data_IF_333028609440
#
_entry.id   IF_333028609440
#
_cell.length_a   1.000
_cell.length_b   1.000
_cell.length_c   1.000
_cell.angle_alpha   90.00
_cell.angle_beta   90.00
_cell.angle_gamma   90.00
#
_symmetry.space_group_name_H-M   'P 1'
#
loop_
_entity.id
_entity.type
_entity.pdbx_description
1 polymer ?
#
# COMPACT_ATOMS: atom_id res chain seq x y z
N UNK A 1 20.97 68.05 -36.49
CA UNK A 1 20.69 68.80 -35.60
C UNK A 1 20.05 68.20 -34.45
N UNK A 2 20.23 68.60 -33.13
CA UNK A 2 20.11 68.61 -31.80
C UNK A 2 18.63 68.79 -31.18
N UNK A 3 18.36 68.26 -30.34
CA UNK A 3 17.53 68.29 -28.96
C UNK A 3 16.15 68.10 -29.14
N UNK A 4 15.38 67.42 -28.17
CA UNK A 4 14.15 68.01 -28.00
C UNK A 4 13.68 66.40 -27.19
N UNK A 5 13.49 66.14 -25.39
CA UNK A 5 12.75 65.65 -25.11
C UNK A 5 11.98 66.75 -24.60
N UNK A 6 11.01 66.73 -23.82
CA UNK A 6 10.03 67.00 -22.84
C UNK A 6 8.86 66.18 -22.18
N UNK A 7 8.59 66.10 -21.15
CA UNK A 7 7.16 66.08 -20.34
C UNK A 7 6.74 64.85 -19.97
N UNK A 8 6.44 64.79 -18.87
CA UNK A 8 5.74 63.55 -18.44
C UNK A 8 3.90 63.92 -18.59
N UNK A 9 3.34 62.77 -18.21
CA UNK A 9 2.04 62.56 -18.37
C UNK A 9 1.37 61.38 -17.10
N UNK A 10 1.14 61.54 -16.33
CA UNK A 10 1.58 59.82 -15.48
C UNK A 10 -0.41 59.45 -15.54
N UNK A 11 -0.52 58.56 -15.37
CA UNK A 11 -1.79 57.47 -15.02
C UNK A 11 -1.58 56.52 -14.58
N UNK A 12 -1.98 56.20 -13.59
CA UNK A 12 -1.92 54.97 -12.68
C UNK A 12 -3.56 54.39 -13.66
N UNK A 13 -2.95 53.06 -14.31
CA UNK A 13 -4.15 51.86 -14.64
C UNK A 13 -3.83 50.67 -14.02
N UNK A 14 -4.73 50.70 -13.12
CA UNK A 14 -5.55 49.10 -12.23
C UNK A 14 -5.43 48.39 -13.61
N UNK A 15 -4.45 47.39 -13.59
CA UNK A 15 -4.58 46.29 -14.35
C UNK A 15 -5.47 44.71 -13.91
N UNK A 16 -7.18 44.84 -13.83
CA UNK A 16 -7.36 43.67 -13.71
C UNK A 16 -7.33 42.85 -15.12
N UNK A 17 -6.65 41.95 -14.60
CA UNK A 17 -6.43 40.92 -15.17
C UNK A 17 -7.22 39.39 -15.01
N UNK A 18 -8.17 39.57 -15.88
CA UNK A 18 -9.57 38.02 -15.59
C UNK A 18 -8.94 37.17 -16.78
N UNK A 19 -8.04 36.65 -15.80
CA UNK A 19 -7.54 35.14 -16.26
C UNK A 19 -8.79 34.24 -16.43
N UNK A 20 -9.47 34.15 -17.20
CA UNK A 20 -10.30 32.53 -17.38
C UNK A 20 -9.30 31.37 -17.85
N UNK A 21 -8.82 30.71 -16.56
CA UNK A 21 -8.17 29.64 -16.80
C UNK A 21 -9.25 28.32 -16.31
N UNK A 22 -9.55 27.91 -17.08
CA UNK A 22 -10.47 26.37 -17.00
C UNK A 22 -9.62 25.58 -16.30
N UNK A 23 -10.37 25.16 -14.95
CA UNK A 23 -9.51 23.80 -14.60
C UNK A 23 -9.61 23.09 -14.94
N UNK A 24 -8.99 22.56 -15.89
CA UNK A 24 -8.51 21.13 -16.46
C UNK A 24 -8.16 20.24 -15.07
N UNK A 25 -8.59 19.93 -14.20
CA UNK A 25 -8.20 18.82 -13.35
C UNK A 25 -7.26 17.80 -14.12
N UNK A 26 -6.39 17.67 -14.79
CA UNK A 26 -5.68 16.79 -15.01
C UNK A 26 -5.19 15.92 -14.06
N UNK A 27 -6.33 14.53 -13.96
CA UNK A 27 -5.81 13.60 -13.33
C UNK A 27 -4.90 12.63 -14.52
N UNK A 28 -4.04 13.09 -13.86
CA UNK A 28 -2.55 12.46 -15.00
C UNK A 28 -3.01 10.69 -13.64
N UNK A 29 -3.77 10.30 -13.43
CA UNK A 29 -3.84 8.88 -13.60
C UNK A 29 -2.92 8.26 -14.43
N UNK A 30 -1.31 8.02 -13.84
CA UNK A 30 -0.77 7.34 -14.86
C UNK A 30 -1.14 6.09 -14.99
N UNK A 31 -0.87 5.35 -16.44
CA UNK A 31 -1.62 4.24 -16.89
C UNK A 31 -1.10 2.95 -15.98
N UNK A 32 -1.62 3.23 -14.77
CA UNK A 32 -1.26 2.17 -14.05
C UNK A 32 -1.27 0.86 -14.80
N UNK A 33 -0.23 0.01 -15.06
CA UNK A 33 0.14 -1.14 -15.78
C UNK A 33 -1.12 -1.99 -15.36
N UNK A 34 -1.67 -2.86 -16.13
CA UNK A 34 -2.72 -3.83 -15.68
C UNK A 34 -1.96 -4.63 -14.83
N UNK A 35 -2.28 -5.03 -13.87
CA UNK A 35 -1.83 -6.28 -12.24
C UNK A 35 -1.31 -6.95 -13.02
N UNK A 36 -0.29 -7.26 -13.54
CA UNK A 36 0.35 -8.40 -13.51
C UNK A 36 -0.56 -10.03 -13.55
N UNK A 37 -0.75 -10.48 -14.08
CA UNK A 37 -1.87 -11.81 -14.11
C UNK A 37 -1.33 -12.28 -12.68
N UNK A 38 -2.56 -12.32 -11.93
CA UNK A 38 -2.53 -13.85 -10.94
C UNK A 38 -2.32 -15.07 -11.24
N UNK A 39 -1.64 -15.43 -11.96
CA UNK A 39 -1.43 -16.57 -13.14
C UNK A 39 0.06 -16.52 -14.33
N UNK A 40 0.45 -17.96 -13.84
CA UNK A 40 1.56 -18.20 -15.51
C UNK A 40 1.14 -19.13 -16.05
N UNK A 41 1.13 -18.61 -17.87
CA UNK A 41 0.55 -19.40 -18.63
C UNK A 41 1.62 -20.82 -18.80
N UNK A 42 1.35 -21.84 -18.62
CA UNK A 42 2.16 -23.11 -18.66
C UNK A 42 1.81 -24.01 -19.63
N UNK A 43 2.95 -24.48 -20.70
CA UNK A 43 2.46 -25.22 -21.67
C UNK A 43 2.91 -26.85 -21.44
N UNK A 44 1.85 -27.77 -21.35
CA UNK A 44 2.04 -29.19 -21.06
C UNK A 44 2.86 -29.40 -21.85
N UNK A 45 4.18 -29.93 -21.25
CA UNK A 45 5.00 -30.98 -21.85
C UNK A 45 4.60 -32.63 -22.11
N UNK A 46 5.27 -33.47 -22.50
CA UNK A 46 4.83 -34.75 -22.81
C UNK A 46 5.49 -35.49 -21.61
N UNK A 47 4.21 -36.39 -20.67
CA UNK A 47 4.86 -36.73 -19.47
C UNK A 47 4.38 -35.89 -17.85
N UNK A 48 3.76 -35.29 -18.08
CA UNK A 48 3.23 -33.90 -17.77
C UNK A 48 1.97 -34.16 -16.48
N UNK A 49 2.21 -34.43 -15.60
CA UNK A 49 0.66 -34.79 -14.21
C UNK A 49 0.38 -32.82 -13.85
N UNK A 50 -0.95 -33.23 -13.40
CA UNK A 50 -1.15 -31.60 -12.66
C UNK A 50 -0.33 -32.05 -11.31
N UNK A 51 0.04 -33.08 -10.81
CA UNK A 51 0.86 -33.05 -9.35
C UNK A 51 1.95 -32.86 -9.98
N UNK A 52 3.02 -33.27 -10.87
CA UNK A 52 4.47 -33.05 -11.55
C UNK A 52 4.34 -31.11 -11.18
N UNK A 53 3.46 -30.56 -12.02
CA UNK A 53 3.32 -29.23 -12.25
C UNK A 53 3.43 -28.62 -11.13
N UNK A 54 2.49 -28.92 -9.92
CA UNK A 54 2.00 -28.31 -8.86
C UNK A 54 3.73 -29.03 -7.66
N UNK A 55 4.68 -29.93 -8.30
CA UNK A 55 5.56 -30.03 -7.58
C UNK A 55 6.55 -29.09 -8.09
N UNK A 56 6.65 -28.77 -8.93
CA UNK A 56 7.38 -27.71 -9.93
C UNK A 56 7.03 -26.16 -9.73
N UNK A 57 5.81 -26.14 -9.13
CA UNK A 57 5.71 -24.71 -9.04
C UNK A 57 5.57 -24.41 -7.70
N UNK A 58 5.23 -25.14 -6.83
CA UNK A 58 4.38 -24.89 -5.36
C UNK A 58 5.16 -25.62 -4.68
N UNK A 59 5.96 -26.80 -5.08
CA UNK A 59 6.92 -27.81 -4.24
C UNK A 59 5.96 -28.96 -3.62
N UNK A 60 4.79 -28.90 -3.53
CA UNK A 60 4.74 -30.05 -3.38
C UNK A 60 3.40 -30.65 -4.13
N UNK A 61 3.58 -31.84 -4.62
CA UNK A 61 2.04 -32.48 -5.36
C UNK A 61 0.80 -32.24 -5.00
N UNK A 62 0.52 -32.07 -3.70
CA UNK A 62 -0.56 -32.15 -3.13
C UNK A 62 -1.30 -30.72 -3.45
N UNK A 63 -0.35 -29.70 -4.03
CA UNK A 63 -1.31 -28.61 -4.79
C UNK A 63 -1.79 -28.73 -5.96
N UNK A 64 -1.76 -29.83 -6.65
CA UNK A 64 -2.47 -30.41 -7.78
C UNK A 64 -3.78 -29.58 -7.76
N UNK A 65 -4.99 -29.71 -6.85
CA UNK A 65 -6.06 -29.27 -7.09
C UNK A 65 -6.00 -27.59 -7.45
N UNK A 66 -5.53 -26.75 -7.23
CA UNK A 66 -5.44 -25.61 -7.37
C UNK A 66 -4.93 -24.99 -8.82
N UNK A 67 -4.37 -25.93 -9.45
CA UNK A 67 -3.94 -26.10 -11.26
C UNK A 67 -5.49 -26.61 -11.85
N UNK A 68 -5.76 -27.41 -11.15
CA UNK A 68 -7.37 -28.20 -11.60
C UNK A 68 -8.67 -26.80 -11.67
N UNK A 69 -8.26 -26.46 -10.55
CA UNK A 69 -9.79 -25.49 -10.59
C UNK A 69 -9.59 -24.08 -10.98
N UNK A 70 -8.43 -23.71 -10.98
CA UNK A 70 -7.85 -22.59 -12.20
C UNK A 70 -8.11 -22.89 -13.26
N UNK A 71 -8.62 -24.12 -13.65
CA UNK A 71 -8.39 -24.58 -15.31
C UNK A 71 -9.64 -25.36 -15.71
N UNK A 72 -10.57 -24.80 -14.66
CA UNK A 72 -12.13 -25.61 -14.92
C UNK A 72 -11.89 -26.98 -15.34
N UNK A 73 -11.01 -28.15 -14.47
CA UNK A 73 -10.83 -29.13 -15.32
C UNK A 73 -11.28 -30.07 -13.61
N UNK A 74 -12.98 -30.47 -14.28
CA UNK A 74 -13.23 -31.17 -12.95
C UNK A 74 -12.97 -32.34 -12.32
N UNK A 75 -12.66 -33.42 -13.11
CA UNK A 75 -12.25 -34.53 -13.02
C UNK A 75 -10.41 -34.87 -13.17
N UNK A 76 -9.76 -35.56 -12.41
CA UNK A 76 -8.39 -36.26 -12.95
C UNK A 76 -8.30 -36.91 -14.33
N UNK A 77 -7.28 -36.00 -15.19
CA UNK A 77 -7.35 -36.50 -16.46
C UNK A 77 -6.05 -36.72 -16.87
N UNK A 78 -5.48 -37.15 -18.17
CA UNK A 78 -4.16 -37.51 -18.72
C UNK A 78 -4.40 -35.90 -19.02
N UNK A 79 -3.13 -34.97 -19.12
CA UNK A 79 -2.77 -33.68 -19.84
C UNK A 79 -2.84 -33.89 -20.90
N UNK A 80 -2.67 -33.24 -21.88
CA UNK A 80 -2.31 -33.20 -23.82
C UNK A 80 -1.40 -32.44 -23.86
N UNK A 81 -0.14 -33.10 -24.82
CA UNK A 81 1.04 -32.13 -24.77
C UNK A 81 0.53 -30.94 -25.44
N UNK A 82 1.25 -29.90 -25.36
CA UNK A 82 0.83 -28.50 -26.11
C UNK A 82 -0.35 -27.99 -25.29
N UNK A 83 -1.14 -28.55 -24.29
CA UNK A 83 -1.99 -28.19 -23.65
C UNK A 83 -1.60 -26.85 -23.01
N UNK A 84 -2.07 -25.67 -22.53
CA UNK A 84 -2.13 -24.36 -21.83
C UNK A 84 -2.80 -24.41 -20.75
N UNK A 85 -2.43 -24.61 -19.77
CA UNK A 85 -2.55 -24.51 -17.88
C UNK A 85 -2.43 -23.13 -17.94
N UNK A 86 -3.41 -22.45 -17.03
CA UNK A 86 -2.81 -21.03 -15.83
C UNK A 86 -2.69 -21.55 -14.73
N UNK A 87 -1.38 -21.54 -14.42
CA UNK A 87 -1.03 -21.67 -13.20
C UNK A 87 -1.18 -20.44 -11.98
N UNK A 88 -2.11 -20.57 -11.31
CA UNK A 88 -2.34 -19.32 -10.19
C UNK A 88 -1.19 -19.20 -8.97
N UNK A 89 -0.43 -17.96 -8.98
CA UNK A 89 0.51 -17.29 -8.48
C UNK A 89 0.21 -16.48 -7.44
N UNK A 90 0.74 -16.37 -6.16
CA UNK A 90 1.08 -15.47 -5.33
C UNK A 90 1.64 -13.93 -5.62
N UNK A 91 1.36 -12.58 -5.84
CA UNK A 91 1.78 -11.68 -5.93
C UNK A 91 2.68 -11.48 -4.92
N UNK A 92 4.15 -10.66 -5.29
CA UNK A 92 4.73 -9.96 -3.96
C UNK A 92 4.86 -8.62 -4.95
N UNK A 93 3.57 -7.44 -4.04
CA UNK A 93 3.42 -6.39 -4.21
C UNK A 93 4.49 -5.06 -3.43
N UNK A 94 5.61 -4.37 -4.02
CA UNK A 94 6.17 -3.20 -3.69
C UNK A 94 4.94 -2.36 -3.38
N UNK A 95 5.11 -1.56 -2.21
CA UNK A 95 3.99 -0.80 -2.04
C UNK A 95 4.46 0.56 -2.62
N UNK A 96 3.68 2.01 -3.49
CA UNK A 96 3.48 3.42 -3.56
C UNK A 96 3.31 4.12 -2.35
N UNK A 97 3.63 5.09 -2.50
CA UNK A 97 3.41 6.35 -1.70
C UNK A 97 1.61 6.89 -1.84
N UNK A 98 1.32 6.51 -0.69
CA UNK A 98 -0.15 6.84 -0.74
C UNK A 98 -0.59 5.26 -0.55
N UNK A 99 -0.18 4.32 -0.76
CA UNK A 99 -1.13 3.08 -0.98
C UNK A 99 -1.68 2.72 0.74
N UNK A 100 -2.40 1.69 0.52
CA UNK A 100 -3.54 1.71 1.72
C UNK A 100 -4.06 0.24 1.72
N UNK A 101 -3.93 -0.93 3.11
CA UNK A 101 -4.22 -2.12 2.73
C UNK A 101 -5.87 -2.09 1.70
N UNK A 102 -6.87 -0.80 2.10
CA UNK A 102 -7.82 -0.91 1.30
C UNK A 102 -7.66 -0.73 -0.10
N UNK A 103 -6.80 0.16 -0.53
CA UNK A 103 -6.21 0.17 -2.02
C UNK A 103 -6.11 -1.01 -2.84
N UNK A 104 -5.27 -1.85 -1.86
CA UNK A 104 -4.12 -2.96 -2.63
C UNK A 104 -5.41 -4.37 -2.12
N UNK A 105 -6.31 -3.98 -1.26
CA UNK A 105 -7.43 -5.22 -1.25
C UNK A 105 -8.58 -5.14 -2.45
N UNK A 106 -9.00 -3.51 -2.91
CA UNK A 106 -9.41 -2.78 -4.04
C UNK A 106 -8.97 -3.52 -5.44
N UNK A 107 -7.62 -3.20 -5.62
CA UNK A 107 -6.92 -3.42 -6.62
C UNK A 107 -6.87 -5.10 -7.05
N UNK A 108 -6.38 -6.04 -5.92
CA UNK A 108 -6.03 -7.39 -5.71
C UNK A 108 -7.39 -8.08 -5.50
N UNK A 109 -7.92 -7.94 -4.64
CA UNK A 109 -9.20 -8.70 -4.03
C UNK A 109 -10.26 -8.36 -4.46
N UNK A 110 -10.27 -7.28 -5.26
CA UNK A 110 -11.75 -7.30 -5.87
C UNK A 110 -12.17 -5.74 -5.09
N UNK A 111 -12.18 -6.28 -3.81
CA UNK A 111 -12.79 -5.27 -2.33
C UNK A 111 -12.27 -5.18 -1.19
N UNK A 112 -12.38 -3.65 -1.21
CA UNK A 112 -11.50 -3.01 0.06
C UNK A 112 -11.69 -3.30 1.47
N UNK A 113 -13.11 -4.28 1.59
CA UNK A 113 -13.25 -4.44 2.97
C UNK A 113 -12.13 -5.90 3.49
N UNK A 114 -11.85 -6.20 2.30
CA UNK A 114 -10.87 -7.64 2.32
C UNK A 114 -9.37 -7.23 2.92
N UNK A 115 -9.38 -5.98 3.22
CA UNK A 115 -8.00 -5.17 3.39
C UNK A 115 -7.77 -6.15 4.79
N UNK A 116 -8.67 -6.54 5.74
CA UNK A 116 -7.97 -6.90 6.64
C UNK A 116 -7.68 -7.92 6.81
N UNK A 117 -8.10 -9.09 5.79
CA UNK A 117 -7.52 -10.62 5.37
C UNK A 117 -5.82 -9.73 4.83
N UNK A 118 -5.55 -9.19 3.92
CA UNK A 118 -4.40 -8.71 3.44
C UNK A 118 -3.54 -8.06 4.69
N UNK A 119 -3.82 -7.55 5.90
CA UNK A 119 -3.12 -7.46 6.42
C UNK A 119 -3.21 -8.90 7.76
N UNK A 120 -3.87 -9.85 7.86
CA UNK A 120 -3.35 -11.33 8.34
C UNK A 120 -2.60 -11.89 7.48
N UNK A 121 -2.59 -11.89 6.61
CA UNK A 121 -1.97 -12.93 5.02
C UNK A 121 -0.60 -12.60 6.04
N UNK A 122 -0.15 -11.04 5.77
CA UNK A 122 0.67 -10.35 5.81
C UNK A 122 1.30 -10.34 7.41
N UNK A 123 0.89 -10.54 8.35
CA UNK A 123 1.03 -10.26 9.91
C UNK A 123 1.37 -8.87 10.39
N UNK A 124 0.24 -8.17 9.32
CA UNK A 124 -0.17 -6.43 9.89
C UNK A 124 -1.48 -6.44 10.47
N UNK A 125 -0.98 -5.53 11.31
CA UNK A 125 -2.73 -4.81 12.20
C UNK A 125 -3.19 -4.56 10.76
N UNK A 126 -4.81 -4.60 11.24
CA UNK A 126 -5.88 -3.96 10.51
C UNK A 126 -5.22 -2.52 10.18
N UNK A 127 -5.28 -1.65 10.64
CA UNK A 127 -5.23 -0.66 10.70
C UNK A 127 -3.27 0.24 10.36
N UNK A 128 -2.15 -0.81 10.55
CA UNK A 128 -1.19 -0.34 10.09
C UNK A 128 -0.88 0.25 8.91
N UNK A 129 -0.04 1.45 9.18
CA UNK A 129 0.48 2.39 8.24
C UNK A 129 1.34 1.59 7.11
N UNK A 130 1.16 1.93 5.67
CA UNK A 130 1.77 1.23 4.68
C UNK A 130 2.64 2.07 3.90
N UNK A 131 4.02 2.18 4.41
CA UNK A 131 5.58 3.10 3.73
C UNK A 131 5.82 2.55 2.36
N UNK A 132 5.63 3.79 1.74
CA UNK A 132 6.28 3.04 0.56
C UNK A 132 7.60 2.16 0.24
N UNK A 133 7.94 1.13 -0.53
CA UNK A 133 8.85 0.26 -0.58
C UNK A 133 8.38 -0.92 0.31
N UNK A 134 6.97 -1.07 1.12
CA UNK A 134 6.86 -2.09 1.65
C UNK A 134 6.48 -3.54 0.67
N UNK A 135 7.06 -4.76 1.15
CA UNK A 135 6.46 -5.97 0.46
C UNK A 135 5.28 -6.64 1.13
N UNK A 136 4.55 -6.71 0.21
CA UNK A 136 3.15 -7.19 0.68
C UNK A 136 2.48 -8.60 -0.26
N UNK A 137 2.49 -9.49 0.55
CA UNK A 137 2.30 -10.75 -0.45
C UNK A 137 0.51 -11.05 -0.59
N UNK A 138 0.21 -10.45 -1.58
CA UNK A 138 -1.21 -10.90 -2.12
C UNK A 138 -1.55 -12.21 -2.63
N UNK A 139 -2.35 -13.08 -1.46
CA UNK A 139 -2.74 -14.23 -2.31
C UNK A 139 -3.32 -14.94 -3.17
N UNK A 140 -3.21 -15.89 -3.88
CA UNK A 140 -4.12 -15.91 -5.49
C UNK A 140 -5.48 -16.55 -4.73
N UNK A 141 -6.70 -16.68 -5.82
CA UNK A 141 -7.67 -16.86 -5.71
C UNK A 141 -8.08 -17.87 -6.59
N UNK A 142 -9.05 -19.12 -5.76
CA UNK A 142 -9.24 -20.13 -6.49
C UNK A 142 -10.75 -20.33 -6.31
N UNK A 143 -11.56 -20.14 -7.75
CA UNK A 143 -13.04 -20.30 -7.49
C UNK A 143 -13.44 -21.77 -7.32
N UNK A 144 -14.19 -21.97 -5.97
CA UNK A 144 -15.00 -23.43 -5.66
C UNK A 144 -16.40 -23.21 -6.24
N UNK A 145 -16.42 -23.97 -6.64
CA UNK A 145 -18.26 -24.20 -7.64
C UNK A 145 -18.81 -25.42 -6.79
N UNK A 146 -19.57 -25.56 -5.66
CA UNK A 146 -20.44 -26.67 -4.56
C UNK A 146 -20.87 -27.34 -5.62
N UNK A 147 -20.42 -28.80 -5.47
CA UNK A 147 -21.01 -30.11 -6.14
C UNK A 147 -22.30 -30.33 -5.77
N UNK A 148 -22.62 -30.35 -4.31
CA UNK A 148 -23.49 -30.44 -3.46
C UNK A 148 -23.75 -29.32 -2.44
N UNK A 149 -25.37 -29.33 -1.70
CA UNK A 149 -25.18 -28.76 -0.29
C UNK A 149 -23.67 -28.93 0.35
N UNK A 150 -22.64 -27.65 0.70
CA UNK A 150 -21.38 -28.27 1.35
C UNK A 150 -21.15 -27.34 2.46
N UNK A 151 -20.31 -27.74 3.13
CA UNK A 151 -20.20 -27.10 4.58
C UNK A 151 -19.06 -26.15 4.08
N UNK A 152 -19.17 -24.86 4.54
CA UNK A 152 -17.61 -23.71 4.31
C UNK A 152 -16.76 -24.84 4.94
N UNK A 153 -16.65 -25.40 5.89
CA UNK A 153 -15.63 -26.41 6.83
C UNK A 153 -14.90 -27.47 6.46
N UNK A 154 -15.81 -27.64 5.43
CA UNK A 154 -15.73 -28.84 4.42
C UNK A 154 -14.50 -28.59 2.97
N UNK A 155 -15.19 -27.26 2.90
CA UNK A 155 -14.62 -26.39 1.13
C UNK A 155 -13.21 -26.10 2.24
N UNK A 156 -13.19 -25.47 3.36
CA UNK A 156 -12.11 -25.17 4.04
C UNK A 156 -10.65 -25.96 4.61
N UNK A 157 -11.36 -27.45 4.68
CA UNK A 157 -10.28 -28.58 5.24
C UNK A 157 -9.96 -29.25 3.43
N UNK A 158 -10.62 -29.01 2.55
CA UNK A 158 -10.34 -29.62 1.47
C UNK A 158 -9.14 -28.25 0.82
N UNK A 159 -8.86 -27.02 1.23
CA UNK A 159 -7.96 -26.44 -0.04
C UNK A 159 -6.98 -25.38 1.19
N UNK A 160 -7.52 -26.35 2.46
CA UNK A 160 -6.28 -25.48 3.46
C UNK A 160 -5.73 -26.61 4.49
N UNK A 161 -6.23 -28.02 4.15
CA UNK A 161 -5.90 -28.95 5.12
C UNK A 161 -6.16 -28.40 6.26
N UNK A 162 -7.50 -27.65 6.93
CA UNK A 162 -7.49 -27.28 8.56
C UNK A 162 -9.12 -26.48 8.20
N UNK A 163 -10.30 -27.45 8.99
CA UNK A 163 -11.36 -26.92 8.86
C UNK A 163 -11.57 -25.39 9.80
N UNK A 164 -10.81 -25.11 10.22
CA UNK A 164 -10.46 -23.86 11.81
C UNK A 164 -10.55 -22.37 10.33
N UNK A 165 -10.06 -22.94 9.52
CA UNK A 165 -10.57 -21.68 8.20
C UNK A 165 -11.77 -21.48 7.62
N UNK A 166 -12.56 -22.22 8.40
CA UNK A 166 -14.10 -21.88 7.72
C UNK A 166 -14.53 -20.39 8.29
N UNK A 167 -14.33 -19.87 9.51
CA UNK A 167 -14.68 -18.55 9.56
C UNK A 167 -13.68 -17.61 9.01
N UNK A 168 -12.52 -17.80 8.71
CA UNK A 168 -11.69 -16.70 7.68
C UNK A 168 -12.70 -17.08 6.07
N UNK A 169 -12.82 -17.88 5.94
CA UNK A 169 -13.70 -18.65 4.64
C UNK A 169 -14.59 -17.94 3.97
N UNK A 170 -15.73 -17.74 5.32
CA UNK A 170 -16.86 -17.25 5.87
C UNK A 170 -17.29 -15.69 5.33
N UNK A 171 -16.75 -14.66 6.25
CA UNK A 171 -15.76 -13.54 6.17
C UNK A 171 -15.40 -12.95 4.85
N UNK A 172 -14.38 -14.00 4.18
CA UNK A 172 -13.64 -13.14 3.30
C UNK A 172 -14.61 -13.15 2.29
N UNK A 173 -15.96 -14.24 2.10
CA UNK A 173 -16.89 -14.40 0.82
C UNK A 173 -18.53 -13.83 1.41
N UNK A 174 -17.88 -12.75 2.63
CA UNK A 174 -19.06 -12.09 2.94
C UNK A 174 -20.22 -12.79 3.34
N UNK A 175 -20.32 -14.47 3.31
CA UNK A 175 -21.50 -14.77 3.54
C UNK A 175 -21.86 -15.02 5.17
N UNK A 176 -23.70 -15.30 5.25
CA UNK A 176 -24.37 -14.86 6.67
C UNK A 176 -24.37 -16.42 7.10
N UNK A 177 -23.87 -17.52 5.96
CA UNK A 177 -24.15 -18.57 6.51
C UNK A 177 -23.25 -19.39 6.28
N UNK A 178 -23.33 -21.01 7.21
CA UNK A 178 -21.53 -21.82 6.72
C UNK A 178 -22.05 -22.77 5.76
N UNK A 179 -22.99 -22.61 5.45
CA UNK A 179 -23.25 -23.44 3.89
C UNK A 179 -23.03 -22.70 2.65
N UNK A 180 -22.72 -23.16 1.73
CA UNK A 180 -22.59 -23.36 -0.08
C UNK A 180 -23.87 -24.28 -0.33
N UNK A 181 -24.55 -23.23 -1.33
CA UNK A 181 -25.61 -24.54 -2.32
C UNK A 181 -25.00 -25.07 -3.32
N UNK A 182 -25.49 -25.94 -3.72
CA UNK A 182 -25.14 -26.51 -4.90
C UNK A 182 -24.95 -25.72 -5.87
N UNK A 183 -24.00 -25.75 -6.97
CA UNK A 183 -23.63 -24.71 -7.71
C UNK A 183 -23.71 -23.37 -7.50
N UNK A 184 -23.61 -22.80 -6.41
CA UNK A 184 -23.18 -21.63 -5.89
C UNK A 184 -21.17 -21.29 -5.70
N UNK A 185 -21.25 -20.73 -6.05
CA UNK A 185 -19.48 -20.45 -5.95
C UNK A 185 -18.94 -19.77 -4.90
N UNK A 186 -17.73 -19.35 -4.43
CA UNK A 186 -17.11 -19.20 -3.12
C UNK A 186 -15.48 -18.79 -3.75
N UNK A 187 -14.93 -17.69 -3.68
CA UNK A 187 -13.66 -17.77 -3.48
C UNK A 187 -12.81 -17.86 -2.55
N UNK A 188 -11.90 -19.02 -3.03
CA UNK A 188 -10.85 -19.59 -1.56
C UNK A 188 -9.45 -18.58 -1.94
N UNK A 189 -9.36 -17.59 -0.83
CA UNK A 189 -8.11 -16.77 -0.61
C UNK A 189 -6.53 -18.00 -0.71
N UNK A 190 -5.92 -18.61 -1.55
CA UNK A 190 -4.55 -19.26 -0.88
C UNK A 190 -3.64 -18.78 -0.22
N UNK A 191 -3.49 -18.24 0.75
CA UNK A 191 -2.35 -17.34 1.46
C UNK A 191 -1.33 -18.62 1.83
N UNK A 192 -1.62 -19.77 1.67
CA UNK A 192 -0.21 -20.83 2.11
C UNK A 192 0.55 -21.26 1.49
N UNK A 193 0.36 -21.23 0.45
CA UNK A 193 0.88 -21.76 -0.73
C UNK A 193 2.00 -20.48 -1.66
N UNK A 194 3.18 -20.59 -1.31
CA UNK A 194 3.94 -19.83 -2.76
C UNK A 194 4.09 -20.60 -3.76
N UNK A 195 4.13 -19.89 -4.78
CA UNK A 195 5.30 -19.98 -5.73
C UNK A 195 7.02 -20.19 -5.64
N UNK A 196 7.10 -21.14 -6.14
CA UNK A 196 8.81 -20.74 -6.06
C UNK A 196 9.58 -20.02 -6.57
N UNK A 197 10.48 -19.01 -5.93
CA UNK A 197 10.97 -17.71 -6.15
C UNK A 197 11.47 -18.04 -8.17
N UNK A 198 12.00 -19.43 -8.24
CA UNK A 198 12.52 -19.37 -9.73
C UNK A 198 11.66 -19.60 -10.76
N UNK A 199 10.43 -19.40 -10.45
CA UNK A 199 9.63 -19.64 -11.48
C UNK A 199 8.32 -18.01 -11.33
N UNK A 200 8.49 -16.91 -10.73
CA UNK A 200 7.99 -15.60 -10.49
C UNK A 200 8.69 -15.16 -11.20
N UNK A 201 8.04 -13.64 -11.97
CA UNK A 201 8.89 -13.38 -13.14
C UNK A 201 9.95 -12.25 -12.17
N UNK A 202 10.87 -11.58 -12.56
CA UNK A 202 11.40 -10.99 -12.16
C UNK A 202 10.70 -9.38 -11.45
N UNK A 203 11.66 -9.22 -10.17
CA UNK A 203 10.81 -7.90 -9.83
C UNK A 203 11.32 -6.90 -10.85
N UNK A 204 10.10 -6.27 -10.68
CA UNK A 204 9.59 -4.77 -12.02
C UNK A 204 10.88 -3.79 -11.08
N UNK A 205 11.55 -3.03 -11.96
CA UNK A 205 12.80 -2.57 -12.04
C UNK A 205 11.97 -1.08 -10.79
N UNK A 206 11.29 -0.64 -11.21
CA UNK A 206 10.24 0.77 -10.15
C UNK A 206 10.30 -0.06 -8.65
N UNK A 207 9.43 -1.23 -8.57
CA UNK A 207 9.60 -1.91 -7.54
C UNK A 207 11.26 -2.22 -6.53
N UNK A 208 12.12 -2.49 -7.08
CA UNK A 208 13.56 -2.33 -6.87
C UNK A 208 13.62 -1.53 -6.27
N UNK A 209 13.54 -0.01 -7.38
CA UNK A 209 13.87 1.20 -6.57
C UNK A 209 13.10 1.50 -5.32
N UNK A 210 12.26 1.06 -5.05
CA UNK A 210 11.37 1.79 -4.33
C UNK A 210 11.81 1.07 -2.91
N UNK A 211 11.70 -0.29 -3.38
CA UNK A 211 12.76 -1.11 -2.05
C UNK A 211 13.77 -0.64 -1.41
N UNK A 212 15.00 -0.24 -2.18
CA UNK A 212 16.28 0.41 -2.34
C UNK A 212 15.95 1.75 -1.46
N UNK A 213 14.80 2.66 -2.02
CA UNK A 213 15.27 4.15 -1.28
C UNK A 213 14.34 4.04 -0.46
N UNK A 214 13.26 2.96 0.40
CA UNK A 214 13.04 2.89 1.43
C UNK A 214 14.07 2.54 2.59
N UNK A 215 15.17 1.96 2.14
CA UNK A 215 16.18 1.30 3.06
C UNK A 215 17.02 2.12 3.59
N UNK A 216 17.50 3.22 1.96
CA UNK A 216 18.36 4.14 2.16
C UNK A 216 17.87 5.09 3.41
N UNK A 217 16.34 5.85 2.77
CA UNK A 217 15.58 7.34 3.36
C UNK A 217 15.36 6.56 5.02
N UNK A 218 14.95 5.14 5.65
CA UNK A 218 15.05 4.68 6.87
C UNK A 218 16.35 4.89 7.54
N UNK A 219 17.47 3.78 6.77
CA UNK A 219 18.83 4.30 7.09
C UNK A 219 19.40 6.03 7.67
N UNK A 220 18.76 6.99 6.61
CA UNK A 220 19.35 8.11 7.27
C UNK A 220 18.51 8.69 7.94
N UNK A 221 16.88 8.26 8.12
CA UNK A 221 16.32 8.63 9.06
C UNK A 221 16.48 8.64 10.60
N UNK A 222 16.98 7.04 11.22
CA UNK A 222 17.81 6.79 12.03
C UNK A 222 18.77 7.72 12.32
N UNK A 223 20.09 8.42 12.10
CA UNK A 223 20.54 9.43 12.10
C UNK A 223 20.12 10.67 12.34
N UNK A 224 18.98 11.06 11.40
CA UNK A 224 19.07 12.87 11.24
C UNK A 224 18.30 12.60 12.46
N UNK A 225 16.87 12.31 12.73
CA UNK A 225 16.16 12.32 13.57
C UNK A 225 17.15 12.68 15.39
N UNK A 226 17.88 11.92 15.81
CA UNK A 226 18.69 12.51 17.15
C UNK A 226 19.59 13.67 16.60
N UNK A 227 19.70 13.92 15.98
CA UNK A 227 20.38 15.07 15.45
C UNK A 227 19.72 16.74 15.03
N UNK A 228 18.38 16.44 14.24
CA UNK A 228 17.35 17.39 14.65
C UNK A 228 17.03 17.65 16.35
N UNK A 229 16.91 16.37 16.92
CA UNK A 229 16.31 16.62 17.90
C UNK A 229 17.94 17.20 19.09
N UNK A 230 18.65 17.31 18.65
CA UNK A 230 19.52 18.04 19.62
C UNK A 230 19.70 19.56 19.14
N UNK A 231 19.55 19.89 17.46
CA UNK A 231 19.77 21.21 17.24
C UNK A 231 18.79 21.28 17.58
N UNK A 232 17.22 20.85 17.25
CA UNK A 232 16.22 21.89 18.46
C UNK A 232 16.03 21.78 20.20
N UNK A 233 16.75 21.26 20.92
CA UNK A 233 17.04 21.59 22.14
C UNK A 233 17.86 22.78 22.65
N UNK A 234 18.96 23.03 21.50
CA UNK A 234 19.94 24.34 21.31
C UNK A 234 19.38 25.31 20.76
N UNK A 235 17.92 25.59 20.14
CA UNK A 235 17.46 26.41 19.63
C UNK A 235 17.23 26.67 18.11
N UNK A 236 18.55 25.63 17.41
CA UNK A 236 18.91 26.02 15.90
C UNK A 236 17.96 25.45 14.91
N UNK A 237 16.95 25.87 14.95
CA UNK A 237 15.60 25.44 14.37
C UNK A 237 16.27 25.45 12.79
N UNK A 238 16.86 26.11 12.18
CA UNK A 238 17.63 26.09 10.57
C UNK A 238 18.37 24.93 10.84
N UNK A 239 19.33 24.08 11.64
CA UNK A 239 19.81 22.80 11.38
C UNK A 239 19.00 21.98 11.10
N UNK A 240 17.63 22.26 12.28
CA UNK A 240 16.44 20.40 12.19
C UNK A 240 15.69 20.71 10.67
N UNK A 241 15.52 21.52 9.97
CA UNK A 241 15.13 21.60 8.73
C UNK A 241 16.36 21.72 7.96
N UNK A 242 17.47 21.87 7.69
CA UNK A 242 18.33 20.87 6.71
C UNK A 242 18.56 19.47 7.17
N UNK A 243 18.71 19.15 8.10
CA UNK A 243 18.56 17.26 8.59
C UNK A 243 17.36 16.61 8.08
N UNK A 244 16.32 17.25 8.12
CA UNK A 244 14.90 16.86 8.22
C UNK A 244 14.01 16.88 6.62
N UNK A 245 14.52 18.24 6.27
CA UNK A 245 13.26 18.51 5.15
C UNK A 245 13.15 17.76 3.94
N UNK A 246 14.53 17.07 3.17
CA UNK A 246 14.82 16.26 2.25
C UNK A 246 14.51 14.92 2.55
N UNK A 247 13.97 14.32 3.88
CA UNK A 247 13.79 13.14 4.37
C UNK A 247 12.12 12.98 3.71
N UNK A 248 12.10 12.17 2.61
CA UNK A 248 11.39 11.47 2.23
C UNK A 248 10.23 10.46 3.17
N UNK A 249 9.42 10.96 4.16
CA UNK A 249 8.94 10.41 5.20
C UNK A 249 7.76 9.47 4.78
N UNK A 250 6.71 9.21 3.26
CA UNK A 250 6.38 8.01 2.88
C UNK A 250 6.91 6.83 3.13
N UNK A 251 8.36 6.82 3.53
CA UNK A 251 9.12 5.93 3.01
C UNK A 251 9.56 4.97 4.29
N UNK A 252 9.01 5.80 5.57
CA UNK A 252 9.44 5.46 6.45
C UNK A 252 7.92 4.95 7.51
N UNK A 253 8.05 4.41 8.41
CA UNK A 253 7.44 3.66 8.90
C UNK A 253 6.95 4.36 10.12
N UNK A 254 5.60 4.48 10.50
CA UNK A 254 4.55 5.49 10.65
C UNK A 254 5.11 6.45 12.19
N UNK A 255 5.50 5.46 13.19
CA UNK A 255 6.29 6.44 14.36
C UNK A 255 7.30 7.59 14.12
N UNK A 256 8.17 6.61 12.73
CA UNK A 256 9.16 7.53 12.31
C UNK A 256 8.61 9.11 11.37
N UNK A 257 7.86 8.59 10.96
CA UNK A 257 7.03 9.76 9.99
C UNK A 257 6.38 10.79 10.89
N UNK A 258 5.72 10.37 11.62
CA UNK A 258 5.12 11.44 12.58
C UNK A 258 6.14 12.34 13.44
N UNK A 259 7.07 11.51 13.79
CA UNK A 259 8.19 12.09 14.82
C UNK A 259 9.25 13.58 14.11
N UNK A 260 9.38 13.09 13.05
CA UNK A 260 10.15 13.51 12.00
C UNK A 260 8.88 14.60 11.55
N UNK A 261 7.72 14.74 10.35
CA UNK A 261 7.06 15.51 10.67
C UNK A 261 6.65 16.38 11.83
N UNK A 262 6.56 16.09 12.84
CA UNK A 262 6.62 17.14 13.84
C UNK A 262 7.03 17.81 14.37
N UNK A 263 8.30 17.73 14.64
CA UNK A 263 9.84 18.32 14.51
C UNK A 263 9.95 19.04 13.84
N UNK A 264 9.57 18.84 12.30
CA UNK A 264 10.66 19.63 11.00
C UNK A 264 8.82 20.96 10.98
N UNK A 265 7.81 20.39 11.57
CA UNK A 265 6.73 21.50 11.57
C UNK A 265 6.96 22.29 12.39
N UNK A 266 7.45 22.07 13.91
CA UNK A 266 7.59 22.65 14.62
C UNK A 266 8.97 23.90 14.08
N UNK A 267 9.51 23.29 13.86
CA UNK A 267 11.11 23.76 12.96
C UNK A 267 10.75 25.35 11.83
N UNK A 268 9.66 24.62 11.32
CA UNK A 268 9.53 25.56 10.32
C UNK A 268 8.32 26.97 11.16
N UNK A 269 7.52 26.54 12.07
CA UNK A 269 7.23 27.86 12.72
C UNK A 269 7.77 29.01 13.65
N UNK A 270 8.90 28.04 14.30
CA UNK A 270 10.15 28.95 14.82
C UNK A 270 10.77 29.71 13.64
N UNK A 271 10.65 29.28 12.29
CA UNK A 271 11.06 30.27 11.26
C UNK A 271 10.10 31.20 10.15
N UNK A 272 9.37 31.46 11.26
CA UNK A 272 8.01 31.91 10.46
C UNK A 272 6.95 31.25 9.28
N UNK A 273 6.97 30.10 8.98
CA UNK A 273 6.35 29.56 7.79
C UNK A 273 6.19 28.47 8.22
N UNK A 274 4.65 29.20 8.41
CA UNK A 274 3.18 28.52 8.79
C UNK A 274 2.26 28.03 7.58
N UNK A 275 2.67 27.83 6.59
CA UNK A 275 2.42 27.13 5.79
C UNK A 275 3.22 25.71 5.28
N UNK A 276 4.30 25.46 5.25
CA UNK A 276 5.45 24.43 5.37
C UNK A 276 5.27 23.62 6.70
N UNK A 277 4.71 24.40 7.90
CA UNK A 277 4.64 23.95 9.32
C UNK A 277 3.02 22.94 8.85
N UNK A 278 2.23 23.79 8.35
CA UNK A 278 0.44 23.21 8.73
C UNK A 278 0.52 21.73 7.46
N UNK A 279 1.23 21.96 6.71
CA UNK A 279 1.58 20.28 5.58
C UNK A 279 2.31 19.82 6.39
N UNK A 280 3.32 19.65 6.86
CA UNK A 280 3.98 18.48 7.68
C UNK A 280 3.07 18.01 8.81
N UNK A 281 2.49 18.88 9.66
CA UNK A 281 1.30 18.49 10.62
C UNK A 281 0.10 17.48 10.02
N UNK A 282 -0.41 17.80 8.92
CA UNK A 282 -1.05 17.18 7.64
C UNK A 282 -0.59 15.86 7.21
N UNK A 283 0.68 15.29 7.01
CA UNK A 283 1.33 14.60 6.85
C UNK A 283 1.12 13.66 8.03
N UNK A 284 1.63 13.87 9.13
CA UNK A 284 1.75 13.43 9.98
C UNK A 284 0.27 12.70 10.70
N UNK A 285 -0.84 13.78 10.61
CA UNK A 285 -1.96 12.78 10.96
C UNK A 285 -2.88 12.45 9.73
N UNK A 286 -2.24 12.39 8.50
CA UNK A 286 -2.69 11.13 7.94
C UNK A 286 -2.60 9.83 8.02
N UNK A 287 -0.89 9.90 8.34
CA UNK A 287 -0.62 8.76 9.00
C UNK A 287 -1.04 8.05 10.32
N UNK A 288 -1.45 9.05 11.05
CA UNK A 288 -2.15 8.92 12.62
C UNK A 288 -2.96 9.82 13.17
N UNK A 289 -3.93 10.12 12.73
CA UNK A 289 -5.70 10.54 13.12
C UNK A 289 -5.22 11.36 14.15
N UNK A 290 -5.14 10.31 14.46
CA UNK A 290 -5.57 10.40 16.75
C UNK A 290 -4.50 10.40 17.73
N UNK A 291 -3.47 11.19 16.86
CA UNK A 291 -2.43 11.42 16.98
C UNK A 291 -2.12 13.25 18.24
N UNK A 292 -1.82 12.39 19.76
CA UNK A 292 -1.56 13.90 20.73
C UNK A 292 -0.40 14.36 20.96
N UNK A 293 -0.15 15.42 20.68
CA UNK A 293 0.80 16.37 20.96
C UNK A 293 1.20 16.55 22.73
N UNK A 294 2.30 16.39 23.11
CA UNK A 294 2.67 16.65 24.55
C UNK A 294 2.67 18.57 24.77
N UNK A 295 2.04 19.20 25.70
CA UNK A 295 2.43 20.44 25.98
C UNK A 295 3.67 20.91 26.89
N UNK A 296 4.64 19.69 26.96
CA UNK A 296 5.79 19.29 27.58
C UNK A 296 6.91 19.95 26.21
N UNK A 297 6.63 19.54 25.20
CA UNK A 297 7.93 19.34 24.38
C UNK A 297 7.80 20.82 23.00
N UNK A 298 6.10 21.14 23.23
CA UNK A 298 5.77 22.14 22.08
C UNK A 298 5.29 23.19 22.72
N UNK A 299 5.51 24.63 21.92
CA UNK A 299 5.11 26.06 22.87
C UNK A 299 4.16 25.89 22.36
N UNK A 300 3.02 26.99 22.93
CA UNK A 300 1.67 27.29 22.73
C UNK A 300 0.93 27.51 20.96
N UNK A 301 2.05 28.75 20.09
CA UNK A 301 2.00 28.39 18.99
C UNK A 301 1.80 26.97 18.05
N UNK A 302 2.92 26.37 18.46
CA UNK A 302 3.11 24.61 17.87
C UNK A 302 1.78 23.56 18.08
N UNK A 303 0.70 24.19 18.96
CA UNK A 303 -0.36 23.55 19.61
C UNK A 303 -1.52 23.76 18.85
N UNK A 304 -1.36 25.01 19.26
CA UNK A 304 -2.42 25.92 18.12
C UNK A 304 -2.51 25.84 16.70
N UNK A 305 -1.06 25.41 16.09
CA UNK A 305 -1.23 25.36 14.73
C UNK A 305 -1.24 23.97 14.35
N UNK A 306 -1.10 22.75 15.06
CA UNK A 306 -1.22 21.48 15.41
C UNK A 306 -3.34 21.27 15.54
N UNK A 307 -3.77 21.62 16.62
CA UNK A 307 -5.30 21.99 16.61
C UNK A 307 -5.90 21.97 15.05
N UNK A 308 -5.42 23.21 15.12
CA UNK A 308 -5.83 23.78 13.18
C UNK A 308 -5.50 22.58 12.33
N UNK A 309 -5.08 21.90 12.10
CA UNK A 309 -4.45 20.96 11.52
C UNK A 309 -5.26 19.60 11.73
N UNK A 310 -6.32 19.77 13.25
CA UNK A 310 -7.11 18.74 13.33
C UNK A 310 -6.52 17.51 14.32
N UNK A 311 -5.20 17.95 14.80
CA UNK A 311 -4.75 17.29 15.83
C UNK A 311 -4.89 17.47 17.25
N UNK A 312 -4.29 16.44 18.16
CA UNK A 312 -5.54 16.42 19.64
C UNK A 312 -3.85 16.96 20.74
N UNK A 313 -4.06 17.43 21.69
CA UNK A 313 -2.88 17.80 22.68
C UNK A 313 -3.61 17.28 23.96
N UNK A 314 -2.40 16.73 24.65
CA UNK A 314 -2.49 15.79 25.95
C UNK A 314 -2.99 17.05 27.00
N UNK A 315 -3.54 16.45 27.51
CA UNK A 315 -4.52 17.06 28.62
C UNK A 315 -2.97 17.71 29.77
N UNK A 316 -2.21 16.75 29.66
CA UNK A 316 -0.91 17.91 30.39
C UNK A 316 -0.66 16.54 31.75
N UNK A 317 0.10 16.61 32.70
CA UNK A 317 -0.17 16.23 34.29
C UNK A 317 -1.27 17.19 34.70
#
# INVERSE_FOLDING_TARGET
MTFGIPSAASTRVFWSWLMLAGLVLGTWRQAEAAPPSDSITYRVKAGDTLELIAAEYYGDRRYAVFVMVANRISHPRPLRPGERLKIPVNRDVTTAPGDTLASLAQAYLSDPKRAVFLAEFNRLEPEASLPAGTHILIPFHVTHVAAADERVASIAAAYFGDSKNAELLTRYNFLDRPMVAKGESLVVPIFNVRVRESKLPPVDEEAAARTNKRVQVAARAVTALPTAMAAWRDGNFAAVKRELADLDVDYLDASLAVDISILLGAAYLATEDEESAMARFKQALERRPRYSVSPYWFSPRVREVWVRAGGRVDPGP
#
